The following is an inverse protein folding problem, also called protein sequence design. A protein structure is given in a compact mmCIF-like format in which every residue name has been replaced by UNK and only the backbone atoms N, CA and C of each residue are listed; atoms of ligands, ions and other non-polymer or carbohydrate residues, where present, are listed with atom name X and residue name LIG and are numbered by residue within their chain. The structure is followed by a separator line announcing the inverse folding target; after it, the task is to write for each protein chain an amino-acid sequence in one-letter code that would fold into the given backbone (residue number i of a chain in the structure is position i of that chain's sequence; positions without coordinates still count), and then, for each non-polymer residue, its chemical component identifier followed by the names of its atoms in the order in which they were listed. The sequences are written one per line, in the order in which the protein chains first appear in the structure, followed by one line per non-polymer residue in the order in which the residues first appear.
data_IF_969148178509
#
_entry.id   IF_969148178509
#
_cell.length_a   1.000
_cell.length_b   1.000
_cell.length_c   1.000
_cell.angle_alpha   90.00
_cell.angle_beta   90.00
_cell.angle_gamma   90.00
#
_symmetry.space_group_name_H-M   'P 1'
#
loop_
_entity.id
_entity.type
_entity.pdbx_description
1 polymer ?
#
# COMPACT_ATOMS: atom_id res chain seq x y z
N UNK A 1 6.06 -3.93 16.05
CA UNK A 1 4.61 -4.52 15.59
C UNK A 1 4.04 -3.73 14.03
N UNK A 2 4.11 -2.71 13.85
CA UNK A 2 3.80 -1.88 12.60
C UNK A 2 4.10 -2.96 11.12
N UNK A 3 5.44 -3.50 11.54
CA UNK A 3 6.11 -4.51 10.47
C UNK A 3 5.56 -5.65 9.69
N UNK A 4 4.54 -6.15 10.81
CA UNK A 4 4.22 -7.49 10.93
C UNK A 4 2.81 -6.61 9.60
N UNK A 5 2.26 -5.55 10.00
CA UNK A 5 1.25 -5.26 9.44
C UNK A 5 1.47 -4.84 7.97
N UNK A 6 2.65 -4.35 7.72
CA UNK A 6 3.35 -4.21 5.98
C UNK A 6 3.20 -5.76 5.55
N UNK A 7 4.00 -6.26 6.34
CA UNK A 7 4.12 -8.03 5.81
C UNK A 7 2.61 -8.42 5.59
N UNK A 8 1.88 -8.06 6.24
CA UNK A 8 -0.01 -8.86 5.74
C UNK A 8 -0.66 -8.16 4.54
N UNK A 9 0.50 -6.69 4.65
CA UNK A 9 -0.50 -5.81 3.40
C UNK A 9 0.15 -6.23 2.18
N UNK A 10 1.70 -6.47 2.24
CA UNK A 10 2.42 -7.55 1.26
C UNK A 10 1.45 -8.62 0.85
N UNK A 11 1.19 -9.65 1.08
CA UNK A 11 0.47 -11.06 1.20
C UNK A 11 -0.71 -10.24 0.30
N UNK A 12 -1.36 -9.35 0.92
CA UNK A 12 -2.71 -8.81 0.29
C UNK A 12 -2.60 -8.34 -1.17
N UNK A 13 -1.91 -7.44 -1.14
CA UNK A 13 -1.50 -6.35 -2.11
C UNK A 13 -1.02 -7.35 -3.75
N UNK A 14 -0.18 -8.53 -2.75
CA UNK A 14 0.14 -9.44 -4.09
C UNK A 14 -0.99 -10.04 -4.66
N UNK A 15 -1.72 -10.57 -3.85
CA UNK A 15 -2.65 -11.71 -4.08
C UNK A 15 -4.06 -10.51 -4.79
N UNK A 16 -4.20 -9.38 -4.42
CA UNK A 16 -4.88 -8.26 -5.23
C UNK A 16 -4.34 -8.10 -6.26
N UNK A 17 -3.33 -8.21 -6.96
CA UNK A 17 -2.81 -7.96 -7.72
C UNK A 17 -2.28 -8.95 -8.58
N UNK A 18 -2.76 -10.33 -8.51
CA UNK A 18 -3.12 -11.58 -9.31
C UNK A 18 -4.37 -11.31 -9.36
N UNK A 19 -5.44 -11.07 -9.15
CA UNK A 19 -6.83 -10.61 -9.12
C UNK A 19 -7.12 -9.73 -10.34
N UNK A 20 -6.08 -8.19 -10.74
CA UNK A 20 -6.53 -7.56 -11.15
C UNK A 20 -5.63 -8.72 -12.72
N UNK A 21 -4.70 -9.33 -12.39
CA UNK A 21 -4.26 -9.59 -13.56
C UNK A 21 -5.19 -11.09 -14.63
N UNK A 22 -5.83 -11.53 -13.36
CA UNK A 22 -6.86 -12.66 -13.99
C UNK A 22 -6.17 -13.83 -13.73
N UNK A 23 -5.23 -13.85 -12.31
CA UNK A 23 -4.35 -15.37 -12.12
C UNK A 23 -5.08 -15.77 -11.06
N UNK A 24 -5.72 -14.82 -10.23
CA UNK A 24 -6.60 -15.38 -8.94
C UNK A 24 -8.18 -15.12 -8.97
N UNK A 25 -8.82 -16.15 -8.13
CA UNK A 25 -10.52 -15.66 -8.09
C UNK A 25 -10.84 -14.24 -6.88
N UNK A 26 -11.59 -13.54 -7.54
CA UNK A 26 -11.87 -12.63 -7.13
C UNK A 26 -12.47 -12.69 -5.04
N UNK A 27 -13.51 -13.65 -5.58
CA UNK A 27 -14.03 -14.01 -3.79
C UNK A 27 -13.25 -14.42 -2.70
N UNK A 28 -12.08 -15.35 -3.27
CA UNK A 28 -11.46 -16.30 -2.40
C UNK A 28 -10.01 -15.08 -2.04
N UNK A 29 -9.58 -13.86 -2.74
CA UNK A 29 -8.84 -12.91 -1.88
C UNK A 29 -9.72 -12.03 -1.50
N UNK A 30 -10.77 -11.93 -1.63
CA UNK A 30 -12.00 -10.71 -0.81
C UNK A 30 -11.78 -11.66 0.50
N UNK A 31 -11.41 -12.82 0.88
CA UNK A 31 -11.70 -12.95 2.27
C UNK A 31 -10.81 -12.72 2.48
N UNK A 32 -8.94 -13.18 2.48
CA UNK A 32 -7.80 -12.58 2.93
C UNK A 32 -8.00 -11.16 2.99
N UNK A 33 -8.32 -10.46 2.25
CA UNK A 33 -8.43 -8.84 1.97
C UNK A 33 -9.17 -8.50 3.76
N UNK A 34 -10.44 -9.12 3.60
CA UNK A 34 -10.82 -9.37 5.73
C UNK A 34 -9.83 -9.87 6.54
N UNK A 35 -9.21 -10.90 6.38
CA UNK A 35 -8.15 -10.80 7.58
C UNK A 35 -7.51 -9.47 7.92
N UNK A 36 -6.48 -9.26 6.79
CA UNK A 36 -5.61 -8.59 6.64
C UNK A 36 -6.45 -6.99 7.10
N UNK A 37 -7.50 -6.65 7.29
CA UNK A 37 -7.88 -5.47 6.86
C UNK A 37 -8.21 -5.34 8.46
N UNK A 38 -8.97 -6.43 9.17
CA UNK A 38 -9.60 -6.66 10.12
C UNK A 38 -7.84 -6.77 11.19
N UNK A 39 -7.10 -7.24 11.05
CA UNK A 39 -5.78 -7.09 12.12
C UNK A 39 -5.17 -6.17 11.96
N UNK A 40 -5.28 -5.02 10.88
CA UNK A 40 -5.19 -3.51 10.71
C UNK A 40 -5.68 -2.57 10.91
N UNK A 41 -6.89 -2.76 11.84
CA UNK A 41 -7.84 -2.20 13.03
C UNK A 41 -7.66 -2.35 14.31
N UNK A 42 -7.35 -3.70 14.63
CA UNK A 42 -7.57 -4.01 15.80
C UNK A 42 -5.65 -4.14 16.71
N UNK A 43 -4.84 -4.39 15.91
CA UNK A 43 -3.40 -3.83 16.00
C UNK A 43 -3.40 -2.92 16.38
N UNK A 44 -3.29 -1.59 15.79
CA UNK A 44 -3.29 -0.43 15.89
C UNK A 44 -4.39 0.60 16.99
N UNK A 45 -5.51 -0.09 16.91
CA UNK A 45 -6.25 0.68 18.34
C UNK A 45 -5.82 0.42 19.24
N UNK A 46 -5.62 -1.09 19.39
CA UNK A 46 -4.50 -1.67 20.73
C UNK A 46 -3.41 -0.37 21.09
N UNK A 47 -2.43 -0.52 20.27
CA UNK A 47 -0.99 -0.11 20.15
C UNK A 47 -1.25 1.38 20.79
N UNK A 48 -2.59 2.25 19.97
CA UNK A 48 -3.13 3.76 20.58
C UNK A 48 -3.29 3.40 21.95
N UNK A 49 -4.25 2.49 22.19
CA UNK A 49 -4.75 2.62 23.78
C UNK A 49 -3.21 2.50 25.10
N UNK A 50 -2.36 1.70 24.78
CA UNK A 50 -0.83 1.30 25.74
C UNK A 50 -0.01 2.10 25.11
N UNK A 51 -0.02 3.03 24.08
CA UNK A 51 0.93 4.06 23.87
C UNK A 51 1.05 5.09 24.61
N UNK A 52 1.91 6.44 24.71
CA UNK A 52 1.70 7.51 25.30
C UNK A 52 1.39 8.64 24.83
N UNK A 53 0.43 8.10 23.62
CA UNK A 53 -1.12 9.09 22.98
C UNK A 53 -0.13 9.87 22.66
N UNK A 54 1.37 10.21 22.40
CA UNK A 54 2.02 11.80 21.91
C UNK A 54 1.19 11.81 20.37
N UNK A 55 1.41 13.09 19.47
CA UNK A 55 0.66 13.10 18.64
C UNK A 55 1.73 12.52 17.60
N UNK A 56 2.80 12.41 17.24
CA UNK A 56 3.71 11.66 16.52
C UNK A 56 3.36 10.27 17.22
N UNK A 57 3.31 9.87 17.80
CA UNK A 57 3.17 8.10 17.72
C UNK A 57 1.35 7.86 17.48
N UNK A 58 0.62 8.88 17.35
CA UNK A 58 -1.06 8.30 17.07
C UNK A 58 -0.82 8.82 15.74
N UNK A 59 -0.14 9.97 14.90
CA UNK A 59 0.08 10.30 13.52
C UNK A 59 0.91 8.75 13.07
N UNK A 60 2.03 8.31 13.13
CA UNK A 60 2.45 6.96 12.91
C UNK A 60 1.66 6.01 12.68
N UNK A 61 0.67 5.26 13.91
CA UNK A 61 -0.38 4.36 14.09
C UNK A 61 -1.75 4.77 12.94
N UNK A 62 -2.09 6.27 13.11
CA UNK A 62 -2.75 6.31 12.32
C UNK A 62 -3.38 5.89 10.46
N UNK A 63 -1.72 6.09 9.69
CA UNK A 63 -1.38 5.46 9.05
C UNK A 63 -1.35 4.37 8.66
N UNK A 64 -1.62 3.66 9.60
CA UNK A 64 -1.88 1.57 9.39
C UNK A 64 -3.55 1.52 9.17
N UNK A 65 -4.76 2.45 9.81
CA UNK A 65 -6.20 2.56 9.47
C UNK A 65 -6.30 3.03 7.40
N UNK A 66 -5.45 3.51 7.45
CA UNK A 66 -5.79 3.71 5.64
C UNK A 66 -5.52 2.86 5.07
N UNK A 67 -4.66 2.06 5.35
CA UNK A 67 -4.22 0.80 4.87
C UNK A 67 -5.17 -0.46 5.01
N UNK A 68 -5.70 -0.76 6.11
CA UNK A 68 -7.02 -1.76 7.05
C UNK A 68 -8.18 -1.33 6.44
N UNK A 69 -8.46 -0.24 6.58
CA UNK A 69 -9.99 0.38 5.92
C UNK A 69 -10.12 0.11 4.49
N UNK A 70 -8.83 0.18 3.65
CA UNK A 70 -8.80 -0.17 2.13
C UNK A 70 -8.26 -1.56 2.26
N UNK A 71 -8.09 -2.63 2.94
CA UNK A 71 -8.44 -4.00 2.40
C UNK A 71 -9.75 -4.53 3.17
N UNK A 72 -10.17 -3.97 4.09
CA UNK A 72 -12.22 -4.40 4.61
C UNK A 72 -12.64 -3.76 3.16
N UNK A 73 -12.75 -3.14 2.74
CA UNK A 73 -13.45 -2.24 1.97
C UNK A 73 -13.22 -3.15 0.45
N UNK A 74 -11.78 -3.35 -0.15
CA UNK A 74 -11.41 -4.23 -1.35
C UNK A 74 -11.87 -5.90 -0.62
N UNK A 75 -12.29 -6.29 0.25
CA UNK A 75 -12.79 -7.54 1.05
C UNK A 75 -14.05 -7.74 0.74
N UNK A 76 -14.56 -6.65 1.13
CA UNK A 76 -16.40 -6.81 1.18
C UNK A 76 -16.93 -6.71 -0.24
N UNK A 77 -16.52 -5.39 -1.09
CA UNK A 77 -16.11 -4.96 -2.08
C UNK A 77 -16.05 -6.79 -3.09
N UNK A 78 -15.00 -7.51 -3.12
CA UNK A 78 -15.05 -8.72 -3.97
C UNK A 78 -15.97 -9.48 -3.36
N UNK A 79 -16.04 -10.27 -2.00
CA UNK A 79 -17.21 -11.37 -1.75
C UNK A 79 -18.37 -10.87 -2.39
N UNK A 80 -18.90 -9.90 -2.19
CA UNK A 80 -20.40 -9.05 -2.40
C UNK A 80 -20.28 -8.76 -3.92
N UNK A 81 -19.49 -8.76 -4.74
CA UNK A 81 -19.55 -7.97 -6.14
C UNK A 81 -20.29 -6.97 -6.17
N UNK A 82 -19.97 -6.12 -5.16
CA UNK A 82 -20.47 -4.52 -5.12
C UNK A 82 -19.62 -3.75 -5.90
N UNK A 83 -20.73 -2.43 -6.64
CA UNK A 83 -20.17 -1.42 -7.13
C UNK A 83 -18.84 -0.72 -6.54
N UNK A 84 -17.55 -0.85 -7.32
CA UNK A 84 -16.27 -0.28 -6.50
C UNK A 84 -16.07 1.19 -6.60
N UNK A 85 -17.12 1.87 -7.07
CA UNK A 85 -16.91 3.04 -6.97
C UNK A 85 -17.04 4.32 -6.03
N UNK A 86 -17.16 3.44 -4.88
CA UNK A 86 -17.42 4.32 -3.46
C UNK A 86 -15.74 3.66 -2.98
N UNK A 87 -15.44 2.48 -3.20
CA UNK A 87 -13.94 2.15 -2.54
C UNK A 87 -12.69 3.09 -3.68
N UNK A 88 -13.35 3.36 -5.05
CA UNK A 88 -12.05 4.75 -5.76
C UNK A 88 -12.11 5.90 -5.46
N UNK A 89 -13.32 6.60 -4.39
CA UNK A 89 -13.55 8.22 -3.91
C UNK A 89 -12.43 7.91 -2.84
N UNK A 90 -12.73 6.44 -1.83
CA UNK A 90 -12.08 6.57 -0.25
C UNK A 90 -10.47 6.51 -1.30
N UNK A 91 -10.21 5.68 -1.92
CA UNK A 91 -8.78 5.54 -2.67
C UNK A 91 -8.09 6.78 -2.75
N UNK A 92 -8.61 7.89 -3.49
CA UNK A 92 -8.11 9.19 -3.89
C UNK A 92 -8.07 10.32 -2.73
N UNK A 93 -9.02 9.99 -1.83
CA UNK A 93 -9.08 10.49 -0.33
C UNK A 93 -7.34 10.19 0.01
N UNK A 94 -7.87 8.68 0.45
CA UNK A 94 -6.01 7.87 0.63
C UNK A 94 -5.15 8.84 0.25
N UNK A 95 -5.26 8.31 -1.19
CA UNK A 95 -4.07 9.25 -2.19
C UNK A 95 -3.13 10.76 -1.62
N UNK A 96 -4.24 11.33 -1.55
CA UNK A 96 -3.77 12.79 -0.99
C UNK A 96 -3.34 12.99 0.38
N UNK A 97 -3.87 12.32 1.50
CA UNK A 97 -3.33 11.97 2.81
C UNK A 97 -1.97 11.24 2.69
N UNK A 98 -1.65 10.21 1.93
CA UNK A 98 -0.52 9.45 1.12
C UNK A 98 0.67 10.61 1.07
N UNK A 99 0.18 11.86 0.24
CA UNK A 99 1.27 13.02 -0.29
C UNK A 99 1.54 13.89 1.38
N UNK A 100 0.39 13.71 1.91
CA UNK A 100 0.89 14.59 3.52
C UNK A 100 2.14 13.71 3.43
N UNK A 101 2.28 12.40 4.12
CA UNK A 101 3.03 11.24 4.83
C UNK A 101 4.01 11.66 4.30
N UNK A 102 4.07 11.57 2.90
CA UNK A 102 5.50 11.60 2.02
C UNK A 102 6.26 13.32 2.23
N UNK A 103 5.40 14.21 2.13
CA UNK A 103 5.95 15.71 2.85
C UNK A 103 6.62 15.08 4.04
N UNK A 104 5.54 15.07 4.85
CA UNK A 104 6.08 14.89 6.30
C UNK A 104 7.69 13.70 6.71
N UNK A 105 7.92 12.74 6.36
CA UNK A 105 8.91 11.83 5.81
C UNK A 105 9.67 12.38 5.60
N UNK A 106 9.91 13.18 4.69
CA UNK A 106 11.03 14.19 4.08
C UNK A 106 11.81 15.50 4.85
N UNK A 107 10.64 16.26 5.12
CA UNK A 107 10.73 17.54 6.12
C UNK A 107 10.92 16.98 7.17
N UNK A 108 9.98 16.46 8.02
CA UNK A 108 10.60 16.22 9.49
C UNK A 108 11.45 15.04 10.05
N UNK A 109 10.86 14.48 8.85
CA UNK A 109 11.97 12.64 9.38
C UNK A 109 13.39 12.39 8.55
N UNK A 110 13.60 13.73 7.76
CA UNK A 110 14.15 13.45 6.92
C UNK A 110 14.84 12.20 5.92
N UNK A 111 13.66 11.23 6.44
CA UNK A 111 13.60 9.86 5.69
C UNK A 111 13.26 9.89 4.34
N UNK A 112 13.81 9.80 3.47
CA UNK A 112 14.00 9.31 2.43
C UNK A 112 13.23 8.59 1.35
N UNK A 113 13.89 7.13 1.67
CA UNK A 113 13.35 6.14 1.85
C UNK A 113 11.83 6.00 1.82
N UNK A 114 11.44 6.34 3.49
CA UNK A 114 10.07 6.54 3.75
C UNK A 114 9.05 7.46 2.74
N UNK A 115 9.56 8.38 2.52
CA UNK A 115 9.00 9.50 1.63
C UNK A 115 8.52 9.00 0.13
N UNK A 116 9.61 8.36 -0.70
CA UNK A 116 9.72 7.79 -1.89
C UNK A 116 8.21 6.69 -1.88
N UNK A 117 8.20 5.26 -0.66
CA UNK A 117 7.25 4.86 -0.25
C UNK A 117 5.81 4.84 -0.09
N UNK A 118 5.88 6.72 0.82
CA UNK A 118 4.64 7.18 0.69
C UNK A 118 3.91 7.73 -0.56
N UNK A 119 4.96 8.19 -1.64
CA UNK A 119 4.84 8.58 -2.92
C UNK A 119 4.22 7.29 -3.63
N UNK A 120 5.07 6.08 -3.69
CA UNK A 120 4.30 5.03 -4.42
C UNK A 120 3.19 4.29 -4.13
N UNK A 121 3.11 4.63 -2.26
CA UNK A 121 1.56 4.13 -2.38
C UNK A 121 0.26 5.45 -2.79
N UNK A 122 1.06 6.43 -2.82
CA UNK A 122 -0.11 7.25 -2.84
C UNK A 122 -0.53 7.43 -4.62
N UNK A 123 0.45 7.22 -5.55
CA UNK A 123 0.06 6.52 -6.71
C UNK A 123 -0.76 5.43 -6.98
N UNK A 124 -0.28 4.27 -6.33
CA UNK A 124 -1.01 3.24 -6.01
C UNK A 124 -2.59 3.12 -5.87
N UNK A 125 -2.93 3.94 -5.03
CA UNK A 125 -4.54 4.03 -4.73
C UNK A 125 -5.06 5.24 -5.60
N UNK A 126 -4.27 6.26 -6.14
CA UNK A 126 -4.86 6.86 -7.55
C UNK A 126 -5.12 6.11 -8.55
N UNK A 127 -4.58 5.07 -8.89
CA UNK A 127 -4.86 3.83 -9.96
C UNK A 127 -5.76 3.12 -9.56
N UNK A 128 -5.93 3.01 -8.35
CA UNK A 128 -7.50 2.48 -7.28
C UNK A 128 -8.78 2.77 -8.28
N UNK A 129 -8.50 4.38 -7.51
CA UNK A 129 -9.44 5.47 -8.08
C UNK A 129 -9.65 5.70 -9.77
N UNK A 130 -8.85 5.64 -10.45
CA UNK A 130 -8.66 5.51 -11.79
C UNK A 130 -9.52 3.93 -12.32
N UNK A 131 -9.21 3.23 -11.91
CA UNK A 131 -10.13 1.82 -12.29
C UNK A 131 -11.46 1.74 -11.87
N UNK A 132 -11.34 2.23 -10.79
CA UNK A 132 -12.89 1.34 -9.91
C UNK A 132 -13.69 2.83 -10.66
N UNK A 133 -13.37 3.99 -9.91
CA UNK A 133 -14.62 5.32 -10.70
C UNK A 133 -14.57 5.73 -11.68
N UNK A 134 -13.15 6.18 -12.98
CA UNK A 134 -13.31 6.61 -14.02
C UNK A 134 -13.14 4.92 -15.01
N UNK A 135 -13.56 4.00 -14.04
CA UNK A 135 -13.29 2.82 -15.56
C UNK A 135 -12.86 2.53 -16.06
N UNK A 136 -11.63 3.31 -16.28
CA UNK A 136 -10.64 3.31 -17.05
C UNK A 136 -9.85 1.40 -17.33
N UNK A 137 -9.86 0.94 -18.41
CA UNK A 137 -8.92 -0.21 -18.55
C UNK A 137 -8.06 -0.52 -18.02
N UNK A 138 -6.79 0.14 -16.99
CA UNK A 138 -5.46 0.02 -16.77
C UNK A 138 -4.92 -1.09 -15.54
N UNK A 139 -6.21 -2.37 -15.84
CA UNK A 139 -5.91 -3.83 -15.53
C UNK A 139 -4.25 -3.81 -15.25
N UNK A 140 -4.05 -4.03 -16.72
CA UNK A 140 -2.33 -4.78 -16.96
C UNK A 140 -1.38 -3.55 -16.57
N UNK A 141 -1.52 -2.77 -16.13
CA UNK A 141 -1.18 -1.24 -15.88
C UNK A 141 -1.02 -1.43 -14.14
N UNK A 142 -1.82 -1.23 -13.88
CA UNK A 142 -2.25 -1.49 -12.40
C UNK A 142 -1.81 -2.48 -11.68
N UNK A 143 -2.22 -3.90 -11.94
CA UNK A 143 -1.36 -5.58 -11.62
C UNK A 143 -0.05 -4.98 -11.14
N UNK A 144 0.44 -4.97 -12.06
CA UNK A 144 1.98 -4.77 -12.65
C UNK A 144 2.76 -3.87 -11.08
N UNK A 145 1.98 -2.82 -11.30
CA UNK A 145 2.53 -1.81 -10.11
C UNK A 145 2.19 -2.74 -8.71
N UNK A 146 0.72 -3.24 -8.19
CA UNK A 146 0.75 -3.45 -7.07
C UNK A 146 1.89 -4.46 -7.04
N UNK A 147 2.22 -5.80 -8.03
CA UNK A 147 3.12 -6.86 -7.75
C UNK A 147 4.38 -6.09 -7.25
N UNK A 148 4.79 -5.30 -8.05
CA UNK A 148 5.98 -4.44 -7.95
C UNK A 148 6.13 -3.92 -6.37
N UNK A 149 5.01 -3.26 -5.78
CA UNK A 149 5.05 -2.94 -4.53
C UNK A 149 4.66 -3.39 -3.62
N UNK A 150 3.95 -5.06 -3.43
CA UNK A 150 3.84 -5.56 -2.90
C UNK A 150 5.47 -6.32 -2.00
N UNK A 151 6.23 -6.73 -2.90
CA UNK A 151 7.63 -7.06 -2.73
C UNK A 151 8.44 -5.93 -2.07
N UNK A 152 8.21 -4.62 -2.50
CA UNK A 152 9.47 -3.77 -2.18
C UNK A 152 9.55 -3.04 -1.57
N UNK A 153 8.36 -2.46 -1.45
CA UNK A 153 7.03 -1.58 -0.36
C UNK A 153 6.48 -1.75 0.85
N UNK A 154 6.55 -3.80 1.12
CA UNK A 154 6.03 -4.21 1.92
C UNK A 154 6.61 -5.22 2.89
N UNK A 155 6.63 -6.54 1.19
CA UNK A 155 6.89 -8.08 2.13
C UNK A 155 8.77 -7.74 2.15
N UNK A 156 9.47 -7.24 1.52
CA UNK A 156 10.94 -6.91 1.79
C UNK A 156 11.50 -6.09 2.92
N UNK A 157 10.75 -4.73 2.98
CA UNK A 157 11.06 -4.08 4.16
C UNK A 157 10.96 -4.54 5.18
N UNK A 158 9.62 -5.13 5.31
CA UNK A 158 8.99 -6.12 6.52
C UNK A 158 10.34 -7.16 6.91
N UNK A 159 10.86 -7.69 5.92
CA UNK A 159 11.52 -9.20 6.14
C UNK A 159 12.81 -8.76 6.98
N UNK A 160 13.40 -7.73 6.01
CA UNK A 160 14.78 -6.73 6.65
C UNK A 160 14.79 -6.12 7.83
N UNK A 161 13.56 -5.54 8.57
CA UNK A 161 13.33 -5.32 9.88
C UNK A 161 13.26 -6.42 10.79
N UNK A 162 12.76 -7.64 10.45
CA UNK A 162 12.84 -8.71 11.07
C UNK A 162 13.77 -9.17 11.47
N UNK A 163 15.14 -9.29 10.16
CA UNK A 163 16.32 -9.65 10.58
C UNK A 163 17.12 -8.21 11.33
N UNK A 164 16.06 -7.54 11.29
CA UNK A 164 17.55 -6.19 12.11
C UNK A 164 18.29 -5.44 11.53
N UNK A 165 18.58 -5.74 10.02
CA UNK A 165 18.85 -4.90 9.08
C UNK A 165 18.40 -3.93 8.28
N UNK A 166 17.26 -3.56 8.65
CA UNK A 166 16.48 -1.99 8.37
C UNK A 166 17.36 -1.29 8.43
N UNK A 167 17.91 -0.89 9.39
CA UNK A 167 18.67 0.11 10.11
C UNK A 167 19.77 0.81 9.88
N UNK A 168 20.82 -0.27 8.76
CA UNK A 168 21.66 -0.33 8.67
C UNK A 168 21.81 0.37 7.09
N UNK A 169 23.11 1.45 6.99
CA UNK A 169 23.24 2.57 5.93
C UNK A 169 23.04 1.91 4.27
N UNK A 170 23.79 0.59 4.14
CA UNK A 170 24.15 0.08 3.34
C UNK A 170 22.81 0.12 2.31
N UNK A 171 21.81 -0.89 3.69
CA UNK A 171 20.18 -1.11 3.47
C UNK A 171 19.47 -0.25 2.98
N UNK A 172 19.59 0.82 3.14
CA UNK A 172 19.24 1.97 3.22
C UNK A 172 19.33 2.90 2.42
N UNK A 173 20.86 3.33 1.66
CA UNK A 173 21.36 3.51 0.41
C UNK A 173 20.66 2.38 -0.70
N UNK A 174 20.88 1.29 -0.59
CA UNK A 174 20.32 0.18 -1.43
C UNK A 174 18.88 0.24 -1.73
N UNK A 175 17.94 0.60 -0.52
CA UNK A 175 16.53 0.76 -0.94
C UNK A 175 16.34 2.48 -1.40
N UNK A 176 17.18 3.08 -1.69
CA UNK A 176 16.70 4.51 -2.50
C UNK A 176 17.20 3.79 -3.81
N UNK A 177 17.98 3.11 -4.09
CA UNK A 177 18.27 2.58 -5.60
C UNK A 177 16.61 1.96 -6.06
N UNK A 178 16.37 0.80 -5.53
CA UNK A 178 15.51 -0.06 -5.28
C UNK A 178 14.25 0.68 -5.92
N UNK A 179 13.84 1.81 -4.80
CA UNK A 179 12.95 2.94 -4.88
C UNK A 179 13.27 3.32 -6.17
N UNK A 180 14.24 4.09 -7.05
CA UNK A 180 13.98 4.95 -7.80
C UNK A 180 13.69 3.99 -9.40
N UNK A 181 14.51 2.87 -9.47
CA UNK A 181 14.28 1.76 -10.35
C UNK A 181 13.06 1.50 -10.31
N UNK A 182 12.04 1.22 -9.43
CA UNK A 182 11.19 0.71 -9.37
C UNK A 182 9.99 1.93 -9.81
N UNK A 183 9.78 3.52 -9.45
CA UNK A 183 9.87 4.23 -10.23
C UNK A 183 9.97 4.58 -12.08
N UNK A 184 10.73 4.22 -11.90
CA UNK A 184 11.61 4.16 -13.43
C UNK A 184 11.13 3.06 -14.11
N UNK A 185 10.51 1.68 -13.80
CA UNK A 185 9.40 1.10 -14.30
C UNK A 185 8.65 1.20 -14.00
N UNK A 186 7.46 1.79 -13.31
CA UNK A 186 6.20 2.43 -13.10
C UNK A 186 5.79 3.13 -14.37
N UNK A 187 6.85 4.01 -14.72
CA UNK A 187 7.14 5.00 -15.59
C UNK A 187 7.02 4.43 -17.22
N UNK A 188 8.09 3.15 -17.10
CA UNK A 188 7.89 2.63 -18.62
C UNK A 188 6.71 1.77 -18.87
N UNK A 189 6.17 1.36 -17.59
CA UNK A 189 4.95 0.60 -18.05
C UNK A 189 3.65 1.74 -18.31
N UNK A 190 3.96 3.08 -18.10
CA UNK A 190 2.77 3.57 -18.68
C UNK A 190 2.84 3.53 -19.83
N UNK A 191 4.49 4.13 -20.48
CA UNK A 191 3.96 3.75 -22.09
C UNK A 191 3.58 2.41 -22.79
N UNK A 192 4.85 1.57 -22.86
CA UNK A 192 4.24 0.14 -22.54
C UNK A 192 2.28 -0.37 -23.02
N UNK A 193 1.90 0.20 -21.21
CA UNK A 193 0.70 -0.83 -21.38
C UNK A 193 -0.16 0.45 -20.74
N UNK A 194 -0.31 1.66 -21.60
CA UNK A 194 -1.30 3.08 -22.04
C UNK A 194 -2.35 2.24 -22.51
N UNK A 195 -3.65 2.55 -21.66
CA UNK A 195 -4.54 2.58 -22.43
C UNK A 195 -4.81 3.66 -23.08
N UNK A 196 -4.45 3.74 -24.87
CA UNK A 196 -5.81 4.46 -25.65
C UNK A 196 -7.65 4.61 -25.21
#
# INVERSE_FOLDING_TARGET
MGYVGLLLSGAALFLNSLVILGKAEMKSAGVFNLFVGALQIIIPFYLIMISDQSNWTVYSYAATFLFGLTYLYVGVTFIKGMDSSGLGWFCIWVAIIALFYMVVSFVQFHDVVNALTWFMWALLWYLFFVLNTQKKNINQYLGRIAFVQSWVTLTLPSLFYFMGVWGEGFVYELWVYVSVISILYFCYCIYKYRVR
#
